data_IF_691477332007
#
_entry.id   IF_691477332007
#
_cell.length_a   1.000
_cell.length_b   1.000
_cell.length_c   1.000
_cell.angle_alpha   90.00
_cell.angle_beta   90.00
_cell.angle_gamma   90.00
#
_symmetry.space_group_name_H-M   'P 1'
#
loop_
_entity.id
_entity.type
_entity.pdbx_description
1 polymer ?
#
# COMPACT_ATOMS: atom_id res chain seq x y z
N UNK A 1 -14.48 -66.98 2.93
CA UNK A 1 -15.62 -67.49 3.60
C UNK A 1 -16.57 -65.90 3.39
N UNK A 2 -17.07 -66.20 2.25
CA UNK A 2 -18.26 -67.42 1.87
C UNK A 2 -19.74 -66.87 2.23
N UNK A 3 -20.06 -65.42 1.36
CA UNK A 3 -21.15 -65.30 0.27
C UNK A 3 -22.65 -65.74 1.11
N UNK A 4 -23.48 -65.48 1.33
CA UNK A 4 -24.86 -65.51 0.94
C UNK A 4 -25.49 -64.49 -0.08
N UNK A 5 -26.38 -64.79 -1.21
CA UNK A 5 -27.16 -64.14 -1.95
C UNK A 5 -28.62 -63.89 -1.70
N UNK A 6 -29.22 -62.67 -2.35
CA UNK A 6 -30.56 -62.88 -2.88
C UNK A 6 -31.20 -61.98 -4.32
N UNK A 7 -31.85 -62.55 -4.55
CA UNK A 7 -31.79 -62.78 -6.60
C UNK A 7 -33.21 -61.32 -6.83
N UNK A 8 -32.89 -60.86 -7.78
CA UNK A 8 -34.05 -61.04 -9.29
C UNK A 8 -34.70 -59.73 -8.78
N UNK A 9 -34.73 -58.98 -10.32
CA UNK A 9 -35.46 -59.41 -11.43
C UNK A 9 -34.77 -57.95 -12.51
N UNK A 10 -34.76 -58.36 -13.40
CA UNK A 10 -34.63 -57.24 -14.85
C UNK A 10 -35.97 -57.19 -15.15
N UNK A 11 -36.21 -55.80 -16.16
CA UNK A 11 -37.46 -55.06 -16.65
C UNK A 11 -36.90 -54.14 -17.34
N UNK A 12 -36.16 -54.56 -18.60
CA UNK A 12 -36.47 -53.93 -20.08
C UNK A 12 -37.73 -53.14 -20.74
N UNK A 13 -37.05 -52.12 -20.29
CA UNK A 13 -38.61 -51.15 -21.26
C UNK A 13 -37.95 -50.32 -22.05
N UNK A 14 -37.93 -49.98 -23.36
CA UNK A 14 -37.91 -49.31 -24.26
C UNK A 14 -39.23 -47.96 -24.76
N UNK A 15 -38.49 -47.05 -24.39
CA UNK A 15 -39.35 -45.70 -25.08
C UNK A 15 -38.43 -44.93 -25.29
N UNK A 16 -38.42 -44.54 -26.63
CA UNK A 16 -37.75 -44.10 -28.13
C UNK A 16 -38.95 -42.87 -27.85
N UNK A 17 -38.92 -41.32 -27.18
CA UNK A 17 -39.19 -40.38 -27.41
C UNK A 17 -38.40 -38.67 -27.79
N UNK A 18 -38.31 -38.42 -29.12
CA UNK A 18 -37.41 -37.85 -29.28
C UNK A 18 -36.47 -36.63 -28.20
N UNK A 19 -35.74 -36.39 -27.38
CA UNK A 19 -34.92 -35.84 -26.91
C UNK A 19 -34.20 -34.63 -28.00
N UNK A 20 -34.97 -33.62 -28.12
CA UNK A 20 -34.93 -32.39 -28.93
C UNK A 20 -33.62 -31.51 -27.84
N UNK A 21 -32.98 -31.17 -28.52
CA UNK A 21 -31.49 -30.29 -27.79
C UNK A 21 -32.09 -29.33 -28.08
N UNK A 22 -33.24 -28.04 -27.23
CA UNK A 22 -33.30 -26.65 -27.25
C UNK A 22 -32.11 -26.72 -26.19
N UNK A 23 -30.86 -27.05 -26.50
CA UNK A 23 -29.54 -25.78 -26.26
C UNK A 23 -29.79 -24.70 -27.85
N UNK A 24 -30.91 -23.37 -27.16
CA UNK A 24 -29.89 -22.51 -28.34
C UNK A 24 -28.80 -21.70 -26.99
N UNK A 25 -28.26 -22.07 -27.45
CA UNK A 25 -26.97 -21.38 -27.32
C UNK A 25 -27.18 -20.27 -28.47
N UNK A 26 -27.26 -19.35 -27.53
CA UNK A 26 -26.96 -18.33 -27.86
C UNK A 26 -25.72 -17.72 -28.45
N UNK A 27 -25.25 -18.48 -29.79
CA UNK A 27 -23.81 -18.13 -30.25
C UNK A 27 -24.76 -16.51 -30.38
N UNK A 28 -24.09 -15.92 -29.72
CA UNK A 28 -24.09 -14.38 -29.85
C UNK A 28 -22.99 -14.32 -30.39
N UNK A 29 -22.51 -14.23 -31.58
CA UNK A 29 -21.22 -14.35 -33.26
C UNK A 29 -21.09 -13.13 -32.77
N UNK A 30 -20.27 -13.20 -32.11
CA UNK A 30 -18.44 -11.60 -31.82
C UNK A 30 -18.39 -11.45 -33.29
N UNK A 31 -18.78 -10.86 -33.75
CA UNK A 31 -18.51 -10.24 -34.97
C UNK A 31 -17.12 -9.64 -34.73
N UNK A 32 -16.06 -10.42 -34.84
CA UNK A 32 -14.59 -9.90 -35.23
C UNK A 32 -14.21 -9.36 -36.40
N UNK A 33 -13.35 -8.17 -36.44
CA UNK A 33 -12.51 -8.07 -35.33
C UNK A 33 -13.24 -6.88 -34.29
N UNK A 34 -12.83 -7.61 -33.56
CA UNK A 34 -13.34 -6.66 -32.07
C UNK A 34 -12.59 -5.20 -32.16
N UNK A 35 -13.24 -4.00 -31.83
CA UNK A 35 -12.38 -2.77 -31.74
C UNK A 35 -12.85 -2.43 -30.66
N UNK A 36 -11.94 -2.28 -29.78
CA UNK A 36 -11.80 -2.27 -28.32
C UNK A 36 -11.08 -1.02 -27.72
N UNK A 37 -11.22 -0.61 -26.58
CA UNK A 37 -10.68 0.52 -25.72
C UNK A 37 -10.64 0.03 -24.13
N UNK A 38 -9.65 0.63 -23.51
CA UNK A 38 -9.47 0.08 -22.01
C UNK A 38 -9.93 1.57 -21.27
N UNK A 39 -10.91 1.18 -20.32
CA UNK A 39 -11.62 2.00 -19.50
C UNK A 39 -10.76 2.66 -18.32
N UNK A 40 -9.20 2.09 -17.94
CA UNK A 40 -8.60 2.51 -16.95
C UNK A 40 -8.65 2.45 -15.97
N UNK A 41 -8.85 4.21 -15.47
CA UNK A 41 -8.94 4.29 -13.95
C UNK A 41 -10.22 3.88 -13.59
N UNK A 42 -11.08 3.53 -13.90
CA UNK A 42 -12.95 3.24 -13.37
C UNK A 42 -12.66 2.75 -12.49
N UNK A 43 -12.61 1.55 -12.14
CA UNK A 43 -12.58 0.67 -11.37
C UNK A 43 -11.44 0.16 -10.94
N UNK A 44 -10.54 0.41 -11.18
CA UNK A 44 -8.95 0.60 -10.32
C UNK A 44 -8.18 1.82 -10.58
N UNK A 45 -8.14 2.61 -9.53
CA UNK A 45 -7.53 3.67 -9.08
C UNK A 45 -6.33 3.87 -8.74
N UNK A 46 -5.47 4.42 -9.63
CA UNK A 46 -4.12 4.91 -10.14
C UNK A 46 -3.84 6.53 -10.05
N UNK A 47 -3.12 6.93 -9.22
CA UNK A 47 -2.42 8.59 -9.75
C UNK A 47 -2.29 8.82 -10.50
N UNK A 48 -1.62 8.27 -11.37
CA UNK A 48 -0.89 8.63 -12.38
C UNK A 48 -2.03 9.19 -13.40
N UNK A 49 -3.09 8.64 -13.45
CA UNK A 49 -4.25 8.76 -14.42
C UNK A 49 -5.18 9.84 -13.58
N UNK A 50 -5.20 9.69 -12.49
CA UNK A 50 -6.41 10.69 -11.39
C UNK A 50 -5.55 11.48 -10.23
N UNK A 51 -4.49 12.18 -10.38
CA UNK A 51 -3.70 12.71 -9.35
C UNK A 51 -4.64 13.38 -8.37
N UNK A 52 -5.57 13.70 -8.54
CA UNK A 52 -6.57 14.53 -7.79
C UNK A 52 -7.35 13.90 -6.56
N UNK A 53 -7.76 12.82 -6.92
CA UNK A 53 -8.37 12.10 -5.76
C UNK A 53 -7.35 12.06 -4.25
N UNK A 54 -5.69 12.52 -4.57
CA UNK A 54 -4.75 12.19 -3.48
C UNK A 54 -5.18 13.63 -2.82
N UNK A 55 -5.34 14.78 -3.27
CA UNK A 55 -4.75 16.17 -2.79
C UNK A 55 -5.59 16.34 -1.86
N UNK A 56 -6.43 16.26 -1.47
CA UNK A 56 -6.93 16.45 -0.04
C UNK A 56 -6.45 15.39 0.98
N UNK A 57 -5.75 14.53 0.97
CA UNK A 57 -4.98 13.68 2.16
C UNK A 57 -3.84 14.58 2.72
N UNK A 58 -4.10 14.46 4.14
CA UNK A 58 -2.86 15.25 4.66
C UNK A 58 -1.27 14.47 4.73
N UNK A 59 -0.49 15.28 4.37
CA UNK A 59 0.94 14.35 4.36
C UNK A 59 0.77 13.54 3.04
N UNK A 60 0.16 13.94 1.96
CA UNK A 60 -0.02 12.83 0.57
C UNK A 60 0.78 12.55 0.22
N UNK A 61 2.15 13.28 0.55
CA UNK A 61 3.35 12.48 0.40
C UNK A 61 4.23 11.37 1.01
N UNK A 62 3.82 11.31 1.93
CA UNK A 62 3.90 9.77 3.43
C UNK A 62 2.55 8.91 3.13
N UNK A 63 2.14 8.96 1.98
CA UNK A 63 1.29 7.88 1.79
C UNK A 63 1.84 6.07 2.36
N UNK A 64 1.15 5.22 2.78
CA UNK A 64 1.79 3.99 2.80
C UNK A 64 2.41 3.35 2.07
N UNK A 65 3.24 2.51 2.50
CA UNK A 65 4.13 2.67 0.99
C UNK A 65 5.46 3.22 0.55
N UNK A 66 5.39 4.82 1.24
CA UNK A 66 6.71 5.70 1.06
C UNK A 66 7.76 5.09 1.03
N UNK A 67 8.56 4.80 -0.09
CA UNK A 67 9.50 4.80 0.39
C UNK A 67 10.62 6.88 1.04
N UNK A 68 11.15 6.34 1.98
CA UNK A 68 12.09 7.55 2.66
C UNK A 68 13.56 7.41 3.21
N UNK A 69 14.17 8.11 3.34
CA UNK A 69 15.84 8.19 3.20
C UNK A 69 15.86 9.39 4.80
N UNK A 70 16.44 8.92 5.23
CA UNK A 70 17.10 9.58 6.63
C UNK A 70 18.63 10.02 6.91
N UNK A 71 18.93 11.33 6.48
CA UNK A 71 20.02 11.51 7.08
C UNK A 71 20.28 12.91 7.81
N UNK A 72 21.07 12.70 9.03
CA UNK A 72 21.29 12.95 10.22
C UNK A 72 22.19 14.46 9.46
N UNK A 73 21.24 15.40 10.14
CA UNK A 73 22.27 16.92 9.59
C UNK A 73 23.60 17.01 10.27
N UNK A 74 23.72 16.68 10.72
CA UNK A 74 24.37 17.35 12.08
C UNK A 74 25.98 16.00 11.70
N UNK A 75 26.02 15.03 11.06
CA UNK A 75 27.11 13.79 10.58
C UNK A 75 26.80 14.14 8.97
N UNK A 76 25.86 14.68 8.14
CA UNK A 76 25.83 13.88 7.27
C UNK A 76 25.96 12.69 6.63
N UNK A 77 25.47 12.50 6.98
CA UNK A 77 25.28 10.10 6.84
C UNK A 77 23.76 9.50 6.79
N UNK A 78 23.63 8.79 6.54
CA UNK A 78 22.31 8.56 6.11
C UNK A 78 21.90 7.25 7.06
N UNK A 79 21.13 7.04 7.80
CA UNK A 79 20.77 6.45 9.02
C UNK A 79 19.87 4.99 7.65
N UNK A 80 20.90 4.05 8.44
CA UNK A 80 21.08 2.56 7.84
C UNK A 80 20.74 1.34 9.12
N UNK A 81 19.90 0.50 8.00
CA UNK A 81 19.14 -0.74 9.32
C UNK A 81 20.61 -1.77 8.70
N UNK A 82 21.43 -1.90 9.73
CA UNK A 82 22.65 -2.70 9.40
C UNK A 82 22.23 -3.70 8.66
N UNK A 83 22.84 -4.85 8.27
CA UNK A 83 22.46 -6.04 7.65
C UNK A 83 21.01 -6.31 7.14
N UNK A 84 20.27 -4.90 6.63
CA UNK A 84 19.09 -5.09 6.12
C UNK A 84 17.64 -5.03 6.58
N UNK A 85 18.19 -5.42 8.43
CA UNK A 85 17.51 -5.36 8.86
C UNK A 85 17.80 -6.76 10.06
N UNK A 86 17.34 -7.11 11.26
CA UNK A 86 17.75 -8.22 12.49
C UNK A 86 19.23 -7.38 13.27
N UNK A 87 19.35 -5.95 13.57
CA UNK A 87 20.06 -5.19 14.47
C UNK A 87 20.02 -4.24 14.89
N UNK A 88 20.57 -3.60 15.25
CA UNK A 88 21.20 -2.02 15.26
C UNK A 88 20.34 -1.47 13.85
N UNK A 89 19.91 0.01 14.44
CA UNK A 89 19.75 1.34 13.17
C UNK A 89 21.01 2.27 13.76
N UNK A 90 21.82 2.74 12.42
CA UNK A 90 22.82 3.37 12.78
C UNK A 90 22.80 4.55 12.04
N UNK A 91 23.76 5.59 12.02
CA UNK A 91 23.76 6.83 11.41
C UNK A 91 25.40 7.10 10.49
N UNK A 92 25.66 5.97 9.59
CA UNK A 92 27.18 5.66 9.26
C UNK A 92 27.34 6.25 7.53
N UNK A 93 26.40 6.07 6.86
CA UNK A 93 26.09 5.50 5.23
C UNK A 93 26.37 6.98 4.86
N UNK A 94 27.10 7.13 3.73
CA UNK A 94 27.99 8.47 2.90
C UNK A 94 26.93 8.56 1.81
N UNK A 95 26.32 7.54 1.29
CA UNK A 95 25.01 7.18 0.03
C UNK A 95 23.94 6.61 0.62
N UNK A 96 22.88 7.00 0.05
CA UNK A 96 21.67 5.71 0.29
C UNK A 96 21.58 4.66 -0.43
N UNK A 97 20.93 3.79 -0.34
CA UNK A 97 20.86 2.16 -1.33
C UNK A 97 19.14 1.76 -0.33
N UNK A 98 19.78 0.18 -0.57
CA UNK A 98 19.14 -0.67 -0.20
C UNK A 98 18.26 -0.57 1.68
N UNK A 99 19.70 -0.23 2.39
CA UNK A 99 19.35 -0.66 3.06
C UNK A 99 19.31 0.74 4.21
N UNK A 100 19.46 1.59 3.37
CA UNK A 100 19.22 3.36 3.86
C UNK A 100 17.55 3.74 3.68
N UNK A 101 17.04 3.10 3.20
CA UNK A 101 15.79 3.16 2.21
C UNK A 101 14.58 2.17 3.62
N UNK A 102 14.18 2.79 3.80
CA UNK A 102 12.52 2.77 4.80
C UNK A 102 11.17 3.05 4.11
N UNK A 103 10.62 1.75 4.22
CA UNK A 103 9.01 1.56 3.61
C UNK A 103 8.09 2.43 4.98
N UNK A 104 7.78 3.42 4.47
CA UNK A 104 6.45 3.71 5.59
C UNK A 104 5.04 2.73 5.40
N UNK A 105 5.07 2.12 6.82
CA UNK A 105 3.44 2.15 7.36
C UNK A 105 2.81 2.91 8.16
N UNK A 106 1.64 3.81 7.26
CA UNK A 106 1.39 4.75 7.50
C UNK A 106 -0.14 4.21 9.19
N UNK A 107 0.07 4.34 9.90
CA UNK A 107 -0.63 4.40 11.33
C UNK A 107 -1.77 5.14 11.10
N UNK A 108 -1.43 6.61 10.90
CA UNK A 108 -2.56 7.87 11.09
C UNK A 108 -1.47 9.41 10.01
N UNK A 109 -1.97 10.10 10.01
CA UNK A 109 -1.68 11.47 10.13
C UNK A 109 0.20 11.62 10.13
N UNK A 110 0.41 11.24 11.17
CA UNK A 110 1.75 12.28 11.68
C UNK A 110 2.52 10.73 12.79
N UNK A 111 1.55 9.33 12.82
CA UNK A 111 2.24 8.22 13.10
C UNK A 111 2.29 7.17 11.81
N UNK A 112 3.91 6.71 12.15
CA UNK A 112 4.19 5.66 11.33
C UNK A 112 5.22 4.72 11.77
N UNK A 113 4.97 3.60 11.15
CA UNK A 113 6.03 2.23 11.73
C UNK A 113 6.93 2.72 10.43
N UNK A 114 8.44 2.33 10.40
CA UNK A 114 9.46 2.24 9.29
C UNK A 114 9.86 0.74 8.99
N UNK A 115 9.92 0.34 8.04
CA UNK A 115 9.98 -1.33 7.66
C UNK A 115 11.13 -1.20 6.94
N UNK A 116 12.23 -1.85 7.17
CA UNK A 116 13.42 -2.19 6.62
C UNK A 116 13.80 -3.35 5.62
N UNK A 117 14.34 -3.17 4.59
CA UNK A 117 14.77 -4.27 3.69
C UNK A 117 14.43 -5.48 3.85
N UNK A 118 14.71 -5.99 4.82
CA UNK A 118 13.98 -7.88 5.34
C UNK A 118 13.06 -7.51 6.04
N UNK A 119 12.16 -6.48 5.82
CA UNK A 119 10.58 -6.61 6.16
C UNK A 119 10.42 -6.18 7.53
N UNK A 120 11.49 -5.87 8.48
CA UNK A 120 11.16 -5.84 9.66
C UNK A 120 10.85 -4.81 10.23
N UNK A 121 10.93 -4.45 11.33
CA UNK A 121 9.99 -2.90 11.74
C UNK A 121 11.44 -1.84 12.67
N UNK A 122 11.43 -0.91 12.42
CA UNK A 122 12.35 -0.11 13.46
C UNK A 122 11.46 -0.28 14.79
N UNK A 123 12.40 0.16 15.78
CA UNK A 123 11.75 -0.04 16.98
C UNK A 123 12.57 0.78 18.56
N UNK A 124 12.00 0.61 19.30
CA UNK A 124 13.06 1.01 20.93
C UNK A 124 13.30 -0.34 21.12
N UNK A 125 14.96 -0.23 20.95
CA UNK A 125 15.91 -1.48 21.95
C UNK A 125 15.59 -1.53 23.19
N UNK A 126 15.74 -2.51 23.79
CA UNK A 126 15.85 -2.85 24.90
C UNK A 126 16.11 -1.50 26.07
N UNK A 127 16.77 -2.07 27.40
CA UNK A 127 17.45 -1.36 28.52
C UNK A 127 18.12 0.38 28.14
N UNK A 128 18.60 0.47 26.93
CA UNK A 128 19.32 1.71 26.66
C UNK A 128 18.42 2.01 25.49
N UNK A 129 17.88 3.26 25.27
CA UNK A 129 17.25 4.08 24.19
C UNK A 129 17.68 4.12 22.64
N UNK A 130 18.21 2.45 22.22
CA UNK A 130 18.84 2.18 21.02
C UNK A 130 17.95 1.90 20.26
N UNK A 131 18.26 1.87 19.09
CA UNK A 131 17.06 1.60 17.97
C UNK A 131 17.21 0.49 17.09
N UNK A 132 16.54 -0.50 16.87
CA UNK A 132 17.01 -1.61 16.60
C UNK A 132 15.69 -1.70 15.54
N UNK A 133 16.08 -2.77 14.58
CA UNK A 133 15.27 -3.29 13.84
C UNK A 133 15.02 -4.83 13.32
N UNK A 134 14.58 -5.26 14.71
CA UNK A 134 14.54 -7.06 15.03
C UNK A 134 12.82 -7.47 14.91
N UNK A 135 11.91 -6.38 15.31
CA UNK A 135 10.39 -7.02 15.32
C UNK A 135 9.86 -6.98 13.57
N UNK A 136 9.16 -8.04 13.71
CA UNK A 136 8.37 -8.46 12.04
C UNK A 136 7.03 -8.00 12.38
N UNK A 137 6.31 -7.87 13.48
CA UNK A 137 5.13 -7.23 14.06
C UNK A 137 5.08 -5.63 14.47
N UNK A 138 4.72 -4.41 13.84
CA UNK A 138 4.57 -3.65 14.77
C UNK A 138 3.30 -3.19 15.79
N UNK A 139 3.99 -2.66 16.90
CA UNK A 139 3.90 -2.24 18.19
C UNK A 139 3.71 -1.12 18.42
N UNK A 140 3.68 -0.49 20.29
CA UNK A 140 3.36 0.56 19.74
C UNK A 140 5.47 1.00 20.16
N UNK A 141 6.24 0.09 20.29
CA UNK A 141 7.75 0.06 20.29
C UNK A 141 8.01 0.57 18.89
N UNK A 142 7.43 0.39 17.80
CA UNK A 142 7.53 0.57 16.35
C UNK A 142 7.39 1.59 16.10
N UNK A 143 5.83 2.44 16.97
CA UNK A 143 5.77 3.86 15.79
C UNK A 143 6.17 4.74 16.40
N UNK A 144 6.67 5.19 15.36
CA UNK A 144 6.91 6.81 15.34
C UNK A 144 6.22 8.28 14.97
N UNK A 145 6.44 9.12 15.53
CA UNK A 145 5.47 10.66 15.03
C UNK A 145 6.79 10.96 14.21
N UNK A 146 6.36 11.58 12.80
CA UNK A 146 7.06 12.35 12.33
C UNK A 146 6.85 13.53 11.92
N UNK A 147 7.66 13.91 12.74
CA UNK A 147 7.36 15.84 13.02
C UNK A 147 8.03 16.72 11.74
N UNK A 148 7.27 17.31 11.10
CA UNK A 148 7.88 17.86 10.04
C UNK A 148 8.25 19.62 10.73
N UNK A 149 9.27 20.07 10.38
CA UNK A 149 9.87 21.56 10.34
C UNK A 149 8.05 22.46 9.20
N UNK A 150 7.86 23.58 9.55
CA UNK A 150 6.76 24.24 8.87
C UNK A 150 7.42 24.91 7.81
N UNK A 151 8.94 25.77 8.24
CA UNK A 151 9.50 26.36 7.11
C UNK A 151 10.06 25.29 6.30
N UNK A 152 11.14 24.18 6.27
CA UNK A 152 10.86 23.28 5.47
C UNK A 152 10.54 21.13 5.96
N UNK A 153 9.77 21.09 4.79
CA UNK A 153 9.20 19.90 5.41
C UNK A 153 9.77 18.37 5.29
N UNK A 154 11.27 18.52 4.54
CA UNK A 154 11.56 17.66 4.72
C UNK A 154 12.92 17.87 5.73
N UNK A 155 12.68 18.73 6.43
CA UNK A 155 13.66 18.60 7.87
C UNK A 155 12.62 18.28 9.04
N UNK A 156 13.20 17.29 9.66
CA UNK A 156 12.08 16.07 10.28
C UNK A 156 12.74 15.84 11.43
N UNK A 157 12.08 15.58 12.61
CA UNK A 157 12.55 14.91 13.81
C UNK A 157 11.56 13.79 14.03
N UNK A 158 11.67 12.74 14.58
CA UNK A 158 11.02 11.25 14.69
C UNK A 158 11.06 10.88 16.69
N UNK A 159 9.59 11.09 16.68
CA UNK A 159 9.77 10.82 17.88
C UNK A 159 9.08 9.61 18.47
N UNK A 160 9.50 9.04 18.92
CA UNK A 160 9.39 7.81 19.98
C UNK A 160 8.59 7.43 20.46
N UNK A 161 8.09 6.16 21.04
CA UNK A 161 6.90 5.85 22.02
C UNK A 161 7.30 6.38 23.26
N UNK A 162 8.61 6.51 23.80
CA UNK A 162 9.22 6.85 25.32
C UNK A 162 8.53 8.32 24.92
N UNK A 163 8.60 9.35 24.29
CA UNK A 163 7.93 10.71 24.36
C UNK A 163 9.47 11.27 23.72
N UNK A 164 10.48 10.63 23.33
CA UNK A 164 11.76 11.29 23.15
C UNK A 164 11.89 11.59 21.55
N UNK A 165 12.73 12.35 20.73
CA UNK A 165 13.24 12.24 20.13
C UNK A 165 14.68 11.74 19.52
N UNK A 166 14.23 10.50 18.67
CA UNK A 166 15.62 10.10 18.09
C UNK A 166 16.63 11.01 17.96
N UNK A 167 17.99 10.61 18.10
CA UNK A 167 19.19 11.35 17.67
C UNK A 167 20.65 10.58 17.36
N UNK A 168 21.22 11.11 16.52
CA UNK A 168 22.19 10.28 15.97
C UNK A 168 23.39 10.84 16.49
N UNK A 169 24.05 10.40 18.15
CA UNK A 169 24.78 11.04 18.90
C UNK A 169 26.46 10.67 18.19
N UNK A 170 26.51 9.95 17.45
CA UNK A 170 27.84 9.23 16.49
C UNK A 170 27.47 8.43 15.30
N UNK A 171 28.06 7.95 14.67
CA UNK A 171 27.94 7.23 13.22
C UNK A 171 27.29 5.64 13.74
N UNK A 172 27.72 5.26 14.28
CA UNK A 172 27.73 3.98 14.97
C UNK A 172 26.20 3.46 15.88
N UNK A 173 25.57 4.89 16.25
CA UNK A 173 24.70 4.64 17.26
C UNK A 173 23.22 5.80 17.44
N UNK A 174 22.07 5.31 16.83
CA UNK A 174 21.13 6.35 16.96
C UNK A 174 20.14 5.67 18.15
N UNK A 175 19.81 6.68 19.23
CA UNK A 175 18.90 6.47 20.06
C UNK A 175 17.71 7.47 20.15
N UNK A 176 16.89 7.00 20.67
CA UNK A 176 15.49 7.76 21.46
C UNK A 176 15.46 8.66 22.80
N UNK A 177 16.64 9.09 22.99
CA UNK A 177 16.93 10.09 24.55
C UNK A 177 17.21 11.83 24.73
N UNK A 178 16.65 12.40 22.91
CA UNK A 178 17.09 13.17 22.72
C UNK A 178 16.26 14.45 24.09
N UNK A 179 16.57 14.79 24.67
CA UNK A 179 15.74 15.80 25.66
C UNK A 179 16.52 17.51 25.52
N UNK A 180 17.40 17.40 24.73
CA UNK A 180 18.18 18.40 24.01
C UNK A 180 16.89 19.88 23.56
N UNK A 181 17.35 21.22 23.06
CA UNK A 181 16.88 22.30 22.46
C UNK A 181 15.96 21.86 21.41
N UNK A 182 15.02 23.00 21.15
CA UNK A 182 14.40 22.56 20.28
C UNK A 182 14.30 22.96 18.98
N UNK A 183 16.12 24.04 18.50
CA UNK A 183 16.52 23.87 17.64
C UNK A 183 16.52 23.31 16.20
N UNK A 184 16.34 23.73 15.09
CA UNK A 184 16.26 22.87 13.72
C UNK A 184 17.51 23.16 13.52
N UNK A 185 18.65 23.42 13.72
CA UNK A 185 19.69 23.52 13.19
C UNK A 185 20.59 22.36 12.86
N UNK A 186 21.72 22.83 12.01
CA UNK A 186 22.18 21.45 11.24
C UNK A 186 23.04 20.56 12.17
N UNK A 187 23.84 21.54 13.44
CA UNK A 187 24.44 20.73 14.39
C UNK A 187 23.43 20.16 15.37
N UNK A 188 22.41 20.08 15.40
CA UNK A 188 21.67 19.23 15.87
C UNK A 188 21.98 17.73 15.97
N UNK A 189 21.18 16.89 16.85
CA UNK A 189 21.76 15.56 16.03
C UNK A 189 20.31 14.98 16.60
N UNK A 190 19.24 15.71 16.80
CA UNK A 190 17.93 15.38 17.19
C UNK A 190 17.58 15.49 14.98
N UNK A 191 17.82 15.92 14.39
CA UNK A 191 17.31 16.56 13.36
C UNK A 191 17.86 15.56 12.20
N UNK A 192 17.19 15.19 11.30
CA UNK A 192 16.98 14.42 10.26
C UNK A 192 16.28 15.04 8.74
N UNK A 193 17.65 15.17 7.95
CA UNK A 193 16.86 15.40 6.43
C UNK A 193 15.79 14.11 6.20
N UNK A 194 14.82 14.06 5.49
CA UNK A 194 14.23 13.34 4.90
C UNK A 194 13.85 13.66 3.42
N UNK A 195 14.47 12.24 2.69
CA UNK A 195 14.54 12.25 1.14
C UNK A 195 12.96 10.93 0.79
N UNK A 196 12.15 11.87 0.09
CA UNK A 196 11.04 10.59 -0.54
C UNK A 196 12.11 10.05 -1.88
N UNK A 197 12.19 8.87 -1.82
CA UNK A 197 12.34 7.94 -3.01
C UNK A 197 11.51 8.24 -4.02
N UNK A 198 12.39 8.75 -5.52
CA UNK A 198 11.94 8.79 -6.88
C UNK A 198 10.85 7.24 -6.83
N UNK A 199 10.28 7.49 -7.59
CA UNK A 199 9.03 6.34 -7.54
C UNK A 199 8.58 5.19 -6.15
N UNK A 200 9.15 5.97 -5.19
CA UNK A 200 8.98 5.23 -4.03
C UNK A 200 7.69 5.85 -3.16
N UNK A 201 7.06 6.30 -4.18
CA UNK A 201 5.30 6.87 -3.42
C UNK A 201 4.53 6.03 -4.42
N UNK A 202 3.45 5.44 -3.63
CA UNK A 202 2.42 4.92 -4.35
C UNK A 202 1.20 5.48 -4.25
N UNK A 203 0.18 5.19 -5.25
CA UNK A 203 -1.22 5.93 -4.93
C UNK A 203 -1.88 4.94 -6.05
N UNK A 204 -2.61 4.36 -5.55
CA UNK A 204 -3.53 3.35 -5.09
C UNK A 204 -5.23 3.62 -4.63
N UNK A 205 -5.84 2.80 -4.79
CA UNK A 205 -7.03 2.76 -4.21
C UNK A 205 -6.59 2.64 -2.53
N UNK A 206 -5.44 1.19 -1.99
CA UNK A 206 -5.43 1.21 -0.90
C UNK A 206 -4.89 2.76 0.07
N UNK A 207 -4.21 3.43 -0.97
CA UNK A 207 -3.74 4.91 0.03
C UNK A 207 -4.52 5.71 0.08
N UNK A 208 -5.82 5.92 -0.72
CA UNK A 208 -6.93 6.39 -1.14
C UNK A 208 -7.99 6.37 0.64
N UNK A 209 -7.56 4.87 0.93
CA UNK A 209 -8.70 4.28 2.25
C UNK A 209 -7.63 4.49 3.37
N UNK A 210 -6.36 4.17 3.36
CA UNK A 210 -5.90 4.42 4.36
C UNK A 210 -5.08 6.07 4.84
N UNK A 211 -5.57 7.02 3.50
CA UNK A 211 -5.35 8.27 3.66
C UNK A 211 -6.56 8.70 4.34
N UNK A 212 -7.54 8.46 3.89
CA UNK A 212 -9.00 9.65 4.08
C UNK A 212 -9.55 8.60 4.88
N UNK A 213 -9.27 7.44 5.14
CA UNK A 213 -10.47 6.52 6.21
C UNK A 213 -11.22 6.25 5.52
N UNK A 214 -12.12 5.24 6.49
CA UNK A 214 -12.93 4.33 5.63
C UNK A 214 -14.21 5.10 4.92
N UNK A 215 -14.22 6.82 5.80
CA UNK A 215 -15.85 7.04 5.07
C UNK A 215 -15.50 8.08 4.03
N UNK A 216 -14.63 8.67 4.12
CA UNK A 216 -14.27 9.40 3.28
C UNK A 216 -13.75 9.21 1.89
N UNK A 217 -13.54 8.40 2.29
CA UNK A 217 -12.37 7.08 1.08
C UNK A 217 -13.81 7.01 0.01
N UNK A 218 -14.67 5.96 0.88
CA UNK A 218 -15.72 5.29 0.16
C UNK A 218 -16.66 6.91 -0.86
N UNK A 219 -16.95 7.70 0.13
CA UNK A 219 -17.56 9.25 -1.18
C UNK A 219 -16.55 9.32 -1.94
N UNK A 220 -15.18 9.38 -2.15
CA UNK A 220 -14.59 9.79 -3.02
C UNK A 220 -14.31 8.75 -4.09
N UNK A 221 -14.25 7.42 -4.00
CA UNK A 221 -14.50 6.29 -4.69
C UNK A 221 -15.99 6.63 -5.19
N UNK A 222 -16.94 6.27 -4.78
CA UNK A 222 -18.27 6.35 -5.57
C UNK A 222 -18.51 7.63 -6.27
N UNK A 223 -18.11 8.85 -5.83
CA UNK A 223 -18.09 10.00 -6.81
C UNK A 223 -17.29 9.91 -7.99
N UNK A 224 -16.54 9.29 -7.73
CA UNK A 224 -14.81 9.31 -8.95
C UNK A 224 -16.10 8.45 -10.31
N UNK A 225 -16.41 6.85 -9.32
CA UNK A 225 -17.30 5.63 -10.11
C UNK A 225 -18.71 6.11 -11.03
N UNK A 226 -19.00 7.26 -10.39
CA UNK A 226 -20.38 7.26 -10.87
C UNK A 226 -19.82 9.06 -11.96
N UNK A 227 -18.67 9.65 -11.94
CA UNK A 227 -18.43 10.37 -13.24
C UNK A 227 -17.28 10.40 -13.90
N UNK A 228 -16.16 9.18 -13.67
CA UNK A 228 -15.47 8.76 -14.63
C UNK A 228 -15.73 8.33 -15.33
N UNK A 229 -16.64 7.48 -16.01
CA UNK A 229 -17.22 6.95 -17.09
C UNK A 229 -18.94 6.93 -17.13
N UNK A 230 -19.62 7.79 -17.85
CA UNK A 230 -20.84 7.89 -18.28
C UNK A 230 -21.65 7.05 -19.07
N UNK A 231 -23.01 7.32 -19.19
CA UNK A 231 -23.52 6.42 -20.37
C UNK A 231 -23.46 7.48 -21.59
N UNK A 232 -22.77 8.69 -21.85
CA UNK A 232 -22.56 9.43 -22.66
C UNK A 232 -21.12 9.16 -23.36
N UNK A 233 -20.38 8.47 -22.64
CA UNK A 233 -18.88 8.22 -22.72
C UNK A 233 -19.01 6.55 -24.04
N UNK A 234 -20.52 6.08 -23.68
CA UNK A 234 -20.54 4.72 -24.08
C UNK A 234 -21.33 5.40 -25.32
N UNK A 235 -22.17 5.78 -25.41
CA UNK A 235 -22.78 6.28 -26.59
C UNK A 235 -21.57 6.43 -27.67
N UNK A 236 -20.89 7.62 -27.16
CA UNK A 236 -19.31 8.23 -27.78
C UNK A 236 -18.67 6.59 -28.71
N UNK A 237 -18.44 5.95 -27.42
CA UNK A 237 -18.02 4.73 -28.07
C UNK A 237 -18.55 3.94 -28.76
N UNK A 238 -19.63 3.90 -28.58
CA UNK A 238 -20.65 2.87 -29.85
C UNK A 238 -20.61 3.68 -31.35
N UNK A 239 -20.80 5.18 -31.03
CA UNK A 239 -20.98 6.18 -32.47
C UNK A 239 -19.39 5.91 -33.02
N UNK A 240 -18.61 5.92 -32.39
CA UNK A 240 -17.17 5.74 -33.42
C UNK A 240 -17.39 3.91 -33.43
N UNK A 241 -17.86 3.69 -34.01
CA UNK A 241 -17.41 2.14 -34.34
C UNK A 241 -16.93 1.14 -32.74
N UNK A 242 -16.63 1.76 -32.02
CA UNK A 242 -16.40 0.56 -30.65
C UNK A 242 -17.14 -0.15 -30.38
N UNK A 243 -16.86 -1.82 -30.33
CA UNK A 243 -17.62 -2.90 -30.28
C UNK A 243 -17.57 -4.37 -28.73
N UNK A 244 -16.20 -3.59 -27.92
CA UNK A 244 -15.87 -3.69 -27.33
C UNK A 244 -15.26 -2.93 -25.62
N UNK A 245 -15.58 -2.94 -24.40
CA UNK A 245 -14.27 -2.59 -23.46
C UNK A 245 -13.75 -3.81 -22.77
N UNK A 246 -12.36 -3.09 -22.04
CA UNK A 246 -11.92 -3.80 -21.10
C UNK A 246 -12.16 -3.28 -20.01
N UNK A 247 -12.29 -3.41 -18.86
CA UNK A 247 -12.43 -3.27 -17.83
C UNK A 247 -11.41 -3.59 -16.91
N UNK A 248 -10.48 -2.90 -16.48
CA UNK A 248 -9.55 -3.08 -15.25
C UNK A 248 -9.97 -3.38 -14.19
N UNK A 249 -10.00 -4.60 -13.58
CA UNK A 249 -10.54 -4.67 -11.71
C UNK A 249 -9.49 -5.19 -10.90
N UNK A 250 -9.39 -4.66 -9.53
CA UNK A 250 -8.53 -5.32 -8.74
C UNK A 250 -8.08 -6.63 -8.46
N UNK A 251 -7.29 -7.26 -8.33
CA UNK A 251 -6.89 -8.78 -8.74
C UNK A 251 -7.49 -9.24 -7.22
N UNK A 252 -7.51 -8.59 -6.20
CA UNK A 252 -8.10 -9.06 -4.83
C UNK A 252 -9.72 -9.65 -5.06
N UNK A 253 -10.05 -8.54 -6.01
CA UNK A 253 -11.91 -8.78 -6.07
C UNK A 253 -12.00 -10.61 -6.46
N UNK A 254 -11.19 -11.26 -7.44
CA UNK A 254 -11.49 -12.93 -8.08
C UNK A 254 -10.78 -13.81 -7.05
N UNK A 255 -9.78 -13.03 -6.35
CA UNK A 255 -8.60 -14.33 -5.50
C UNK A 255 -8.88 -13.95 -3.98
N UNK A 256 -9.46 -12.66 -3.50
CA UNK A 256 -9.50 -12.86 -2.17
C UNK A 256 -11.23 -12.00 -1.55
N UNK A 257 -12.03 -13.11 -0.92
CA UNK A 257 -13.18 -12.50 -1.15
C UNK A 257 -12.60 -11.55 0.44
N UNK A 258 -12.09 -11.39 0.96
CA UNK A 258 -11.74 -10.35 2.13
C UNK A 258 -10.41 -10.15 2.21
N UNK A 259 -10.39 -8.94 1.03
CA UNK A 259 -8.71 -8.17 0.95
C UNK A 259 -8.54 -7.44 2.26
N UNK A 260 -7.34 -7.45 2.87
CA UNK A 260 -6.95 -6.78 4.17
C UNK A 260 -7.95 -5.16 4.30
N UNK A 261 -8.09 -5.01 5.23
CA UNK A 261 -8.84 -3.46 5.26
C UNK A 261 -7.48 -2.30 4.90
N UNK A 262 -7.62 -1.54 3.95
CA UNK A 262 -9.04 -0.55 4.17
C UNK A 262 -9.40 -0.81 2.82
N UNK A 263 -9.25 -2.47 2.23
CA UNK A 263 -9.91 -2.13 0.76
C UNK A 263 -11.24 -2.25 0.84
N UNK A 264 -12.57 -1.77 0.37
CA UNK A 264 -14.03 -2.05 0.13
C UNK A 264 -14.10 -2.77 -1.15
N UNK A 265 -14.82 -3.79 -0.64
CA UNK A 265 -15.63 -4.51 -2.11
C UNK A 265 -17.29 -3.67 -2.07
N UNK A 266 -17.61 -3.22 -2.94
CA UNK A 266 -18.83 -2.78 -3.31
C UNK A 266 -20.06 -3.62 -2.69
#
# INVERSE_FOLDING_TARGET
>A
MGYFHCHITLVLGFFLISCAPLLSHADVGLKLPLKAVNLGNWLVTEGWMKPSLFDGIPNKDLLDGTQVQFMSTKWQKYVCAENGGGTNVVANRASASGWETFRLWRVNQSYFNLRVFYKQFVGLGGQGAGIVATSTTPGNQETFQIVRNDGDPNRIRLKASNGMFLQANSEMQVTADYGGPSSWADDNPSVFKMTIVSGGTLHGEYQITNGYGPDKARQILQEHWNTYITDEDFKFMSQNGLTAVRIPVGWWIAKDPTPPKPFFCR
#
